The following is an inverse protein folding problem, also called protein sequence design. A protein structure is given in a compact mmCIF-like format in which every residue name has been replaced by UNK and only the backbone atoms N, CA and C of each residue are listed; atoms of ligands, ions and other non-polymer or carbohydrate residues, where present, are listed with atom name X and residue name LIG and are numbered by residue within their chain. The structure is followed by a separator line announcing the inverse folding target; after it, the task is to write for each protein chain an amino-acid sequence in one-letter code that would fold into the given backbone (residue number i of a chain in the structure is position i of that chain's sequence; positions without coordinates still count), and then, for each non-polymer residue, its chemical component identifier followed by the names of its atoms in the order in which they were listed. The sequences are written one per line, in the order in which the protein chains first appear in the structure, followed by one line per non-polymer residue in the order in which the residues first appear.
data_IF_871339316977
#
_entry.id   IF_871339316977
#
_cell.length_a   1.000
_cell.length_b   1.000
_cell.length_c   1.000
_cell.angle_alpha   90.00
_cell.angle_beta   90.00
_cell.angle_gamma   90.00
#
_symmetry.space_group_name_H-M   'P 1'
#
loop_
_entity.id
_entity.type
_entity.pdbx_description
1 polymer ?
#
# COMPACT_ATOMS: atom_id res chain seq x y z
N UNK A 1 24.60 -1.28 -29.82
CA UNK A 1 23.28 -1.67 -29.39
C UNK A 1 23.57 -2.83 -28.46
N UNK A 2 22.65 -2.26 -27.06
CA UNK A 2 23.12 -2.89 -26.32
C UNK A 2 22.18 -4.14 -25.90
N UNK A 3 22.11 -5.18 -25.45
CA UNK A 3 20.79 -5.72 -25.20
C UNK A 3 19.96 -5.67 -23.78
N UNK A 4 18.52 -5.13 -23.77
CA UNK A 4 17.93 -4.72 -22.44
C UNK A 4 18.76 -5.72 -20.89
N UNK A 5 19.53 -5.29 -20.22
CA UNK A 5 19.44 -6.20 -19.00
C UNK A 5 18.51 -6.76 -18.78
N UNK A 6 18.30 -8.07 -18.55
CA UNK A 6 16.95 -8.64 -17.68
C UNK A 6 17.26 -8.29 -16.01
N UNK A 7 16.90 -7.29 -15.72
CA UNK A 7 16.87 -7.18 -14.39
C UNK A 7 16.53 -8.40 -13.45
N UNK A 8 15.80 -9.48 -14.10
CA UNK A 8 15.71 -10.80 -13.02
C UNK A 8 16.60 -11.55 -12.89
N UNK A 9 17.64 -11.47 -13.42
CA UNK A 9 18.96 -12.08 -13.31
C UNK A 9 20.12 -11.58 -11.99
N UNK A 10 19.52 -10.45 -11.07
CA UNK A 10 20.53 -9.95 -10.40
C UNK A 10 20.30 -11.27 -8.78
N UNK A 11 21.44 -12.00 -8.89
CA UNK A 11 21.39 -12.80 -8.20
C UNK A 11 21.15 -12.92 -6.32
N UNK A 12 20.73 -11.68 -5.96
CA UNK A 12 20.73 -11.51 -4.77
C UNK A 12 18.93 -11.31 -4.74
N UNK A 13 18.41 -11.01 -6.02
CA UNK A 13 16.92 -11.09 -5.98
C UNK A 13 16.21 -12.55 -6.06
N UNK A 14 17.60 -13.51 -7.13
CA UNK A 14 16.69 -14.81 -7.72
C UNK A 14 16.56 -15.78 -5.95
N UNK A 15 17.86 -15.33 -5.11
CA UNK A 15 18.00 -16.03 -3.70
C UNK A 15 17.04 -15.85 -2.38
N UNK A 16 16.26 -14.77 -2.42
CA UNK A 16 15.29 -14.35 -1.41
C UNK A 16 13.97 -15.00 -2.00
N UNK A 17 13.93 -15.24 -3.52
CA UNK A 17 12.19 -15.83 -3.67
C UNK A 17 12.20 -17.58 -3.13
N UNK A 18 13.14 -18.16 -3.28
CA UNK A 18 12.72 -19.28 -3.03
C UNK A 18 12.32 -20.04 -1.25
N UNK A 19 12.63 -19.02 -0.71
CA UNK A 19 12.67 -19.72 1.16
C UNK A 19 10.99 -18.58 1.66
N UNK A 20 10.32 -17.79 0.73
CA UNK A 20 9.32 -16.84 1.25
C UNK A 20 8.08 -17.00 0.92
N UNK A 21 7.67 -17.96 -0.04
CA UNK A 21 6.97 -17.66 -0.76
C UNK A 21 5.67 -18.62 -0.92
N UNK A 22 5.40 -19.57 0.20
CA UNK A 22 4.19 -20.71 0.13
C UNK A 22 3.20 -20.65 0.65
N UNK A 23 3.11 -18.47 1.19
CA UNK A 23 1.96 -18.22 1.88
C UNK A 23 1.36 -16.76 1.10
N UNK A 24 1.72 -16.31 0.25
CA UNK A 24 1.42 -15.07 -0.25
C UNK A 24 1.01 -15.28 -1.58
N UNK A 25 -0.14 -14.71 -1.98
CA UNK A 25 -1.01 -14.82 -3.09
C UNK A 25 -0.79 -13.33 -4.15
N UNK A 26 -0.30 -13.55 -5.20
CA UNK A 26 0.08 -12.46 -6.16
C UNK A 26 -1.92 -12.54 -6.71
N UNK A 27 -2.26 -11.34 -7.53
CA UNK A 27 -3.47 -11.30 -8.49
C UNK A 27 -2.93 -11.70 -10.08
N UNK A 28 -1.90 -12.65 -10.33
CA UNK A 28 -1.34 -13.36 -11.37
C UNK A 28 -1.79 -14.53 -10.86
N UNK A 29 -1.67 -15.19 -9.36
CA UNK A 29 -1.61 -16.48 -9.40
C UNK A 29 -3.54 -16.97 -9.05
N UNK A 30 -3.85 -15.41 -8.72
CA UNK A 30 -5.88 -15.75 -8.74
C UNK A 30 -6.57 -15.36 -9.54
N UNK A 31 -6.01 -15.02 -10.98
CA UNK A 31 -6.29 -15.02 -12.25
C UNK A 31 -5.88 -16.33 -13.33
N UNK A 32 -5.00 -17.01 -12.47
CA UNK A 32 -4.56 -18.46 -13.50
C UNK A 32 -5.04 -19.87 -12.90
N UNK A 33 -6.01 -19.22 -11.99
CA UNK A 33 -6.08 -20.37 -11.24
C UNK A 33 -8.43 -20.58 -11.37
N UNK A 34 -8.66 -20.84 -12.35
CA UNK A 34 -10.20 -20.69 -12.18
C UNK A 34 -10.96 -20.93 -11.14
N UNK A 35 -10.55 -21.83 -10.38
CA UNK A 35 -11.34 -22.07 -8.94
C UNK A 35 -10.85 -21.26 -7.55
N UNK A 36 -9.62 -20.30 -8.43
CA UNK A 36 -9.24 -19.60 -6.94
C UNK A 36 -10.39 -18.30 -6.35
N UNK A 37 -10.78 -18.33 -5.29
CA UNK A 37 -11.40 -17.69 -4.59
C UNK A 37 -10.59 -17.30 -3.12
N UNK A 38 -11.11 -16.12 -2.53
CA UNK A 38 -10.86 -15.58 -1.28
C UNK A 38 -11.36 -16.61 -0.39
N UNK A 39 -11.32 -17.28 0.62
CA UNK A 39 -12.23 -18.09 1.22
C UNK A 39 -12.14 -17.56 2.90
N UNK A 40 -13.01 -16.58 2.76
CA UNK A 40 -13.50 -15.87 4.32
C UNK A 40 -13.94 -17.01 5.25
N UNK A 41 -14.24 -18.11 4.91
CA UNK A 41 -14.48 -18.95 6.01
C UNK A 41 -13.52 -19.97 6.38
N UNK A 42 -12.95 -20.25 5.44
CA UNK A 42 -11.48 -20.74 5.56
C UNK A 42 -10.54 -20.47 6.15
N UNK A 43 -9.13 -20.01 5.81
CA UNK A 43 -8.30 -19.82 6.47
C UNK A 43 -7.17 -18.78 6.00
N UNK A 44 -8.30 -18.04 4.59
CA UNK A 44 -7.40 -16.64 4.10
C UNK A 44 -7.40 -15.47 4.92
N UNK A 45 -6.75 -14.51 4.63
CA UNK A 45 -6.55 -13.42 5.23
C UNK A 45 -6.17 -12.37 4.66
N UNK A 46 -6.56 -11.32 4.52
CA UNK A 46 -6.39 -9.83 3.52
C UNK A 46 -5.58 -8.75 4.63
N UNK A 47 -4.47 -8.61 4.50
CA UNK A 47 -3.31 -7.65 4.63
C UNK A 47 -3.54 -6.31 4.41
N UNK A 48 -4.01 -5.59 5.03
CA UNK A 48 -3.84 -4.20 4.44
C UNK A 48 -2.52 -3.24 4.64
N UNK A 49 -1.67 -2.99 3.97
CA UNK A 49 -0.42 -2.23 4.28
C UNK A 49 -1.02 -0.51 4.10
N UNK A 50 -1.03 -0.50 4.92
CA UNK A 50 -1.87 1.39 5.15
C UNK A 50 -0.55 2.32 4.69
N UNK A 51 -0.11 2.63 4.16
CA UNK A 51 0.76 3.67 3.65
C UNK A 51 0.49 5.34 3.87
N UNK A 52 1.03 6.18 4.31
CA UNK A 52 0.76 7.20 5.34
C UNK A 52 -0.06 8.21 3.98
N UNK A 53 -0.97 8.91 3.92
CA UNK A 53 -1.96 9.63 2.90
C UNK A 53 -2.06 9.07 2.12
N UNK A 54 -2.24 8.10 1.92
CA UNK A 54 -2.62 7.72 0.51
C UNK A 54 -4.38 7.08 0.45
N UNK A 55 -4.79 7.99 1.42
CA UNK A 55 -6.23 7.64 1.43
C UNK A 55 -6.71 6.67 1.98
N UNK A 56 -5.80 5.70 2.78
CA UNK A 56 -6.08 4.34 3.57
C UNK A 56 -7.15 4.31 5.26
N UNK A 57 -7.20 5.54 5.24
CA UNK A 57 -7.98 5.69 6.50
C UNK A 57 -9.85 5.63 6.19
N UNK A 58 -9.98 5.99 4.56
CA UNK A 58 -11.20 5.99 4.07
C UNK A 58 -11.53 4.69 3.43
N UNK A 59 -10.51 4.36 2.83
CA UNK A 59 -10.67 2.61 2.54
C UNK A 59 -10.59 1.70 3.56
N UNK A 60 -9.60 2.08 4.77
CA UNK A 60 -10.01 0.92 5.53
C UNK A 60 -10.68 0.71 6.23
N UNK A 61 -12.12 1.94 6.09
CA UNK A 61 -13.43 2.37 7.06
C UNK A 61 -14.15 1.77 5.98
N UNK A 62 -14.29 1.39 4.57
CA UNK A 62 -15.09 0.43 3.70
C UNK A 62 -14.77 -0.98 3.73
N UNK A 63 -13.40 -1.07 3.98
CA UNK A 63 -12.80 -2.78 4.45
C UNK A 63 -13.92 -3.15 5.85
N UNK A 64 -13.49 -2.41 6.54
CA UNK A 64 -14.77 -2.63 8.00
C UNK A 64 -16.35 -2.84 8.43
N UNK A 65 -16.84 -1.68 7.04
CA UNK A 65 -18.12 -1.35 7.62
C UNK A 65 -18.78 -1.33 6.37
N UNK A 66 -18.21 -1.30 4.61
CA UNK A 66 -18.84 -1.12 3.55
C UNK A 66 -18.65 -2.09 2.90
N UNK A 67 -18.26 -3.13 3.35
CA UNK A 67 -18.50 -4.77 2.38
C UNK A 67 -19.83 -5.88 3.08
N UNK A 68 -20.61 -6.28 1.79
CA UNK A 68 -21.47 -6.41 1.67
C UNK A 68 -21.26 -8.22 2.48
N UNK A 69 -21.01 -8.81 3.69
CA UNK A 69 -20.88 -10.19 4.15
C UNK A 69 -21.75 -11.15 4.99
N UNK A 70 -21.67 -11.96 4.77
CA UNK A 70 -22.64 -13.15 5.90
C UNK A 70 -22.14 -12.52 7.02
N UNK A 71 -21.43 -12.26 7.32
CA UNK A 71 -20.80 -11.94 9.06
C UNK A 71 -20.18 -10.70 8.82
N UNK A 72 -21.16 -9.73 9.21
CA UNK A 72 -20.39 -8.27 8.86
C UNK A 72 -19.01 -7.92 10.30
N UNK A 73 -18.54 -6.94 9.70
CA UNK A 73 -17.69 -6.73 11.20
C UNK A 73 -18.52 -5.82 12.09
N UNK A 74 -18.17 -6.47 13.51
CA UNK A 74 -19.05 -5.41 14.81
C UNK A 74 -17.90 -4.30 15.30
N UNK A 75 -18.47 -3.17 14.79
CA UNK A 75 -17.59 -2.52 15.59
C UNK A 75 -18.88 -1.61 16.04
N UNK A 76 -17.99 -1.35 17.45
CA UNK A 76 -18.92 -0.86 18.73
C UNK A 76 -18.31 0.70 18.73
N UNK A 77 -19.28 1.50 18.86
CA UNK A 77 -19.47 3.59 18.77
C UNK A 77 -18.09 3.77 19.65
N UNK A 78 -17.57 4.47 19.50
CA UNK A 78 -16.46 5.34 19.94
C UNK A 78 -14.96 4.33 20.09
N UNK A 79 -15.09 3.31 19.73
CA UNK A 79 -13.73 2.37 19.23
C UNK A 79 -13.50 2.51 18.22
N UNK A 80 -12.60 2.61 17.90
CA UNK A 80 -11.58 2.61 16.62
C UNK A 80 -11.26 1.42 15.47
N UNK A 81 -11.29 0.50 16.86
CA UNK A 81 -11.27 -1.35 16.33
C UNK A 81 -12.48 -1.53 16.11
N UNK A 82 -12.62 -2.71 15.05
CA UNK A 82 -13.56 -3.06 14.64
C UNK A 82 -13.33 -4.91 14.49
N UNK A 83 -14.20 -5.96 15.17
CA UNK A 83 -13.70 -7.17 15.35
C UNK A 83 -14.39 -8.24 13.58
N UNK A 84 -13.51 -8.27 13.35
CA UNK A 84 -13.81 -9.14 11.93
C UNK A 84 -13.62 -10.26 11.96
N UNK A 85 -14.32 -11.10 12.27
CA UNK A 85 -14.74 -12.86 12.43
C UNK A 85 -14.91 -13.14 11.65
N UNK A 86 -14.58 -14.32 11.28
CA UNK A 86 -15.09 -15.39 10.36
C UNK A 86 -16.42 -16.02 10.45
N UNK A 87 -17.53 -16.06 9.63
CA UNK A 87 -19.32 -16.65 9.47
C UNK A 87 -19.01 -17.60 10.95
N UNK A 88 -18.27 -18.41 10.76
CA UNK A 88 -18.60 -19.75 11.94
C UNK A 88 -17.18 -19.39 13.18
N UNK A 89 -16.86 -18.60 12.99
CA UNK A 89 -15.65 -18.19 14.10
C UNK A 89 -15.87 -17.03 14.89
N UNK A 90 -15.92 -16.57 16.23
CA UNK A 90 -15.81 -15.60 16.59
C UNK A 90 -14.40 -15.40 17.05
N UNK A 91 -13.25 -15.86 17.47
CA UNK A 91 -11.97 -15.66 17.49
C UNK A 91 -11.55 -15.69 16.68
N UNK A 92 -11.58 -16.27 15.29
CA UNK A 92 -11.00 -16.16 13.81
C UNK A 92 -10.88 -15.32 13.28
N UNK A 93 -10.02 -14.35 13.08
CA UNK A 93 -10.39 -13.21 11.74
C UNK A 93 -9.40 -13.56 10.66
N UNK A 94 -10.52 -12.66 9.22
CA UNK A 94 -9.98 -12.87 8.25
C UNK A 94 -9.63 -11.34 7.89
N UNK A 95 -9.58 -10.65 8.39
CA UNK A 95 -8.45 -9.13 8.24
C UNK A 95 -7.22 -8.74 8.97
N UNK A 96 -6.73 -8.65 8.58
CA UNK A 96 -5.55 -7.47 9.48
C UNK A 96 -5.44 -6.29 9.13
N UNK A 97 -5.55 -5.50 9.60
CA UNK A 97 -5.38 -3.86 9.62
C UNK A 97 -5.37 -3.44 10.95
N UNK A 98 -5.35 -1.93 10.69
CA UNK A 98 -5.70 -0.85 11.52
C UNK A 98 -6.90 -0.54 12.17
N UNK A 99 -7.97 -1.27 11.44
CA UNK A 99 -9.33 -1.22 11.99
C UNK A 99 -9.99 -2.31 12.12
N UNK A 100 -9.20 -3.25 12.12
CA UNK A 100 -9.47 -4.58 12.52
C UNK A 100 -8.83 -5.77 13.85
N UNK A 101 -8.12 -5.83 13.27
CA UNK A 101 -5.86 -5.94 14.58
C UNK A 101 -5.70 -5.26 15.32
N UNK A 102 -5.40 -4.03 14.41
CA UNK A 102 -4.48 -2.83 15.00
C UNK A 102 -3.09 -2.92 14.59
N UNK A 103 -2.63 -1.96 15.47
CA UNK A 103 -1.04 -1.90 14.62
C UNK A 103 -0.43 -3.03 15.35
N UNK A 104 -0.66 -4.32 15.34
CA UNK A 104 0.03 -5.25 15.51
C UNK A 104 1.36 -5.48 15.48
N UNK A 105 1.53 -5.35 14.53
CA UNK A 105 3.02 -5.37 13.82
C UNK A 105 3.89 -4.21 13.63
N UNK A 106 3.27 -2.70 14.50
CA UNK A 106 4.00 -1.25 14.59
C UNK A 106 2.83 -0.76 13.67
N UNK A 107 2.86 0.73 14.59
CA UNK A 107 2.36 1.58 13.42
C UNK A 107 3.14 1.95 11.86
N UNK A 108 1.88 2.00 11.13
CA UNK A 108 1.95 1.90 9.94
C UNK A 108 3.25 0.61 9.31
N UNK A 109 3.28 0.05 9.95
CA UNK A 109 4.38 -1.18 9.45
C UNK A 109 4.29 -1.09 7.69
N UNK A 110 5.54 -1.26 7.37
CA UNK A 110 5.62 -1.66 5.97
C UNK A 110 5.81 -2.85 5.42
N UNK A 111 6.27 -3.19 4.52
CA UNK A 111 6.23 -4.67 3.97
C UNK A 111 7.05 -5.46 4.22
N UNK A 112 8.49 -4.60 4.39
CA UNK A 112 9.66 -5.32 5.81
C UNK A 112 8.94 -6.09 7.03
N UNK A 113 8.35 -5.09 7.69
CA UNK A 113 7.60 -5.18 9.07
C UNK A 113 6.46 -6.56 8.72
N UNK A 114 5.79 -6.32 7.91
CA UNK A 114 4.00 -6.69 7.99
C UNK A 114 4.93 -8.35 7.61
N UNK A 115 5.64 -8.77 6.41
CA UNK A 115 5.63 -9.82 6.19
C UNK A 115 6.40 -10.96 6.80
N UNK A 116 6.80 -9.85 8.44
CA UNK A 116 8.00 -11.15 9.01
C UNK A 116 7.30 -10.95 10.57
N UNK A 117 5.95 -10.29 10.00
CA UNK A 117 5.02 -10.36 11.86
C UNK A 117 3.97 -11.07 11.54
N UNK A 118 3.16 -11.05 10.89
CA UNK A 118 1.59 -11.03 10.28
C UNK A 118 1.53 -11.97 10.95
N UNK A 119 2.17 -13.67 10.50
CA UNK A 119 1.67 -14.52 10.48
C UNK A 119 1.58 -14.95 12.32
N UNK A 120 3.05 -14.96 12.81
CA UNK A 120 3.09 -14.89 14.07
C UNK A 120 2.25 -13.95 15.06
N UNK A 121 1.73 -12.99 14.83
CA UNK A 121 0.83 -11.94 15.17
C UNK A 121 -0.44 -12.45 15.25
N UNK A 122 -0.84 -12.89 13.99
CA UNK A 122 -2.08 -13.78 14.03
C UNK A 122 -2.12 -14.59 15.06
N UNK A 123 -1.24 -15.72 15.28
CA UNK A 123 -1.08 -16.93 16.27
C UNK A 123 -1.05 -16.51 17.53
N UNK A 124 -0.54 -15.80 17.84
CA UNK A 124 -1.02 -14.55 19.06
C UNK A 124 -2.52 -14.99 19.12
N UNK A 125 -2.87 -14.31 18.31
CA UNK A 125 -4.09 -13.38 18.29
C UNK A 125 -5.68 -14.58 18.55
N UNK A 126 -5.01 -15.57 17.48
CA UNK A 126 -6.19 -16.77 17.55
C UNK A 126 -5.83 -17.91 18.70
N UNK A 127 -4.48 -17.63 18.97
CA UNK A 127 -4.10 -18.55 20.16
C UNK A 127 -4.15 -19.97 19.80
N UNK A 128 -3.78 -20.37 18.16
CA UNK A 128 -3.55 -21.28 17.35
C UNK A 128 -2.80 -21.17 16.32
N UNK A 129 -1.88 -22.10 16.12
CA UNK A 129 -1.22 -22.24 14.81
C UNK A 129 -2.05 -22.29 13.84
N UNK A 130 -2.12 -21.79 12.69
CA UNK A 130 -2.98 -22.42 11.47
C UNK A 130 -2.08 -21.83 10.49
N UNK A 131 -2.25 -22.82 9.13
CA UNK A 131 -1.74 -22.89 7.74
C UNK A 131 -2.61 -21.76 7.10
N UNK A 132 -2.15 -20.35 6.85
CA UNK A 132 -2.85 -19.49 6.44
C UNK A 132 -2.56 -18.60 4.58
N UNK A 133 -3.28 -18.62 4.17
CA UNK A 133 -2.78 -17.63 2.75
C UNK A 133 -3.28 -16.05 3.01
N UNK A 134 -1.81 -15.46 3.02
CA UNK A 134 -1.90 -13.84 2.75
C UNK A 134 -2.45 -13.07 1.61
N UNK A 135 -2.77 -12.33 1.46
CA UNK A 135 -3.85 -10.82 0.58
C UNK A 135 -2.63 -9.81 1.25
N UNK A 136 -2.21 -9.42 0.53
CA UNK A 136 -1.31 -7.98 0.78
C UNK A 136 -2.40 -7.38 0.10
N UNK A 137 -2.79 -5.80 0.61
CA UNK A 137 -2.86 -5.45 -0.15
C UNK A 137 -2.62 -4.26 0.19
N UNK A 138 -2.76 -2.54 -0.56
CA UNK A 138 -2.41 -1.40 -0.61
C UNK A 138 -2.87 -0.49 -1.30
N UNK A 139 -2.99 1.02 -0.98
CA UNK A 139 -3.62 2.27 -1.43
C UNK A 139 -2.07 3.08 -2.00
N UNK A 140 -1.78 3.18 -3.27
CA UNK A 140 -0.83 4.50 -3.40
C UNK A 140 -1.74 5.55 -3.92
N UNK A 141 -0.84 6.80 -3.89
CA UNK A 141 -1.00 8.52 -4.50
C UNK A 141 0.11 8.61 -5.31
N UNK A 142 -0.29 9.67 -6.14
CA UNK A 142 0.28 10.58 -6.58
C UNK A 142 1.28 11.18 -5.84
N UNK A 143 2.27 11.23 -6.14
CA UNK A 143 3.65 11.68 -4.94
C UNK A 143 4.30 12.85 -4.59
N UNK A 144 3.65 13.82 -5.35
CA UNK A 144 3.59 15.37 -5.09
C UNK A 144 2.56 16.06 -4.46
N UNK A 145 1.18 15.29 -4.35
CA UNK A 145 0.15 15.54 -3.37
C UNK A 145 -0.13 14.76 -2.29
N UNK A 146 0.56 13.44 -2.57
CA UNK A 146 0.93 12.36 -1.20
C UNK A 146 2.13 13.18 -0.25
N UNK A 147 2.88 13.98 -0.65
CA UNK A 147 3.87 14.49 0.00
C UNK A 147 3.31 15.45 0.31
N UNK A 148 2.72 16.67 -0.14
CA UNK A 148 1.76 17.95 0.76
C UNK A 148 1.01 17.66 1.46
N UNK A 149 0.01 16.33 1.10
CA UNK A 149 -0.32 16.04 2.37
C UNK A 149 -0.06 15.55 4.04
N UNK A 150 1.16 14.80 3.52
CA UNK A 150 2.08 14.63 4.90
C UNK A 150 2.36 15.70 5.56
N UNK A 151 3.22 16.45 4.64
CA UNK A 151 3.86 18.12 5.39
C UNK A 151 2.24 18.90 6.07
N UNK A 152 1.03 18.98 5.54
CA UNK A 152 0.09 19.85 6.08
C UNK A 152 -0.22 18.91 7.33
N UNK A 153 0.11 17.33 7.06
CA UNK A 153 -0.57 16.62 8.67
C UNK A 153 0.69 16.53 9.75
N UNK A 154 2.18 16.85 9.17
CA UNK A 154 3.26 16.93 10.05
C UNK A 154 3.14 18.17 10.85
N UNK A 155 2.72 19.41 9.59
CA UNK A 155 2.46 20.76 10.43
C UNK A 155 1.38 21.00 11.12
N UNK A 156 0.82 20.06 11.74
CA UNK A 156 -0.73 19.87 12.41
C UNK A 156 -0.29 19.08 13.54
N UNK A 157 1.32 18.74 14.08
CA UNK A 157 1.64 17.44 15.03
C UNK A 157 1.52 16.12 15.14
N UNK A 158 1.54 15.69 13.30
CA UNK A 158 1.47 14.54 13.56
C UNK A 158 3.18 14.33 13.18
N UNK A 159 3.37 12.90 13.80
CA UNK A 159 5.14 12.43 13.81
C UNK A 159 5.37 10.71 13.30
N UNK A 160 4.27 10.04 13.51
CA UNK A 160 4.17 8.52 13.71
C UNK A 160 5.40 8.08 14.33
N UNK A 161 5.94 8.81 15.42
CA UNK A 161 7.16 8.68 15.96
C UNK A 161 6.84 7.33 16.87
N UNK A 162 6.36 6.53 16.82
CA UNK A 162 6.15 5.09 17.92
C UNK A 162 6.23 4.17 16.98
N UNK A 163 6.68 4.47 15.76
CA UNK A 163 6.66 3.28 14.32
C UNK A 163 7.69 2.65 14.71
N UNK A 164 7.93 1.33 14.65
CA UNK A 164 8.83 0.52 14.82
C UNK A 164 10.20 0.83 13.82
N UNK A 165 9.61 0.70 13.13
CA UNK A 165 10.97 0.62 11.27
C UNK A 165 12.08 -0.87 11.53
N UNK A 166 11.28 -1.84 11.91
CA UNK A 166 11.78 -3.07 12.17
C UNK A 166 12.59 -3.68 10.95
N UNK A 167 13.76 -3.85 11.01
CA UNK A 167 14.32 -4.48 10.06
C UNK A 167 15.89 -5.01 10.19
N UNK A 168 15.75 -6.87 9.53
CA UNK A 168 16.81 -7.98 10.63
C UNK A 168 16.37 -7.81 11.60
N UNK A 169 15.20 -7.85 12.41
CA UNK A 169 15.21 -8.06 13.86
C UNK A 169 15.27 -6.89 14.22
N UNK A 170 15.78 -5.50 14.41
CA UNK A 170 16.10 -4.71 14.82
C UNK A 170 15.40 -3.31 14.41
N UNK A 171 15.15 -1.96 15.35
CA UNK A 171 15.22 -0.74 14.93
C UNK A 171 16.08 -0.37 14.56
N UNK A 172 15.74 0.94 14.03
CA UNK A 172 17.08 1.90 13.51
C UNK A 172 17.50 2.30 14.80
N UNK A 173 19.25 2.85 14.73
CA UNK A 173 19.45 3.64 15.69
C UNK A 173 19.24 5.42 15.29
N UNK A 174 19.46 6.24 16.06
CA UNK A 174 19.03 7.34 16.17
C UNK A 174 20.08 7.52 14.87
N UNK A 175 21.32 7.23 15.07
CA UNK A 175 22.47 7.85 13.66
C UNK A 175 21.90 7.20 12.50
N UNK A 176 21.30 5.93 12.38
CA UNK A 176 20.96 5.59 11.01
C UNK A 176 19.39 6.19 10.61
N UNK A 177 18.58 6.32 11.58
CA UNK A 177 17.81 7.52 11.06
C UNK A 177 17.76 8.89 12.34
N UNK A 178 17.85 9.82 11.96
CA UNK A 178 18.72 10.94 12.79
C UNK A 178 16.76 11.73 13.03
N UNK A 179 16.09 12.41 13.79
CA UNK A 179 14.79 12.60 13.63
C UNK A 179 14.62 13.99 12.68
N UNK A 180 13.88 14.96 12.11
CA UNK A 180 13.88 15.85 11.60
C UNK A 180 13.77 16.72 12.34
N UNK A 181 13.04 16.43 13.68
CA UNK A 181 12.55 17.70 15.11
C UNK A 181 12.99 17.28 15.98
N UNK A 182 12.76 18.50 17.11
CA UNK A 182 13.09 18.48 18.28
C UNK A 182 11.94 18.40 19.45
N UNK A 183 12.01 18.11 20.20
CA UNK A 183 11.19 18.00 21.60
C UNK A 183 9.70 16.96 20.75
N UNK A 184 8.71 17.60 21.21
CA UNK A 184 7.34 16.57 21.26
C UNK A 184 7.35 16.11 19.23
N UNK A 185 6.96 17.33 18.53
CA UNK A 185 6.67 16.99 17.35
C UNK A 185 6.73 18.11 16.31
N UNK A 186 6.87 18.09 14.70
CA UNK A 186 7.47 18.83 13.81
C UNK A 186 6.21 20.26 13.65
N UNK A 187 5.32 20.16 14.75
CA UNK A 187 4.14 21.28 14.26
C UNK A 187 4.63 22.63 13.94
N UNK A 188 3.97 23.03 13.01
CA UNK A 188 4.42 24.67 12.33
C UNK A 188 5.42 24.82 11.52
N UNK A 189 6.27 23.84 11.12
CA UNK A 189 7.42 23.82 10.61
C UNK A 189 6.94 23.93 8.60
N UNK A 190 7.72 24.81 7.95
CA UNK A 190 7.64 25.50 6.92
C UNK A 190 7.59 24.46 5.76
N UNK A 191 7.36 24.44 4.35
CA UNK A 191 7.66 23.40 3.47
C UNK A 191 8.87 23.31 2.94
N UNK A 192 9.54 24.66 2.97
CA UNK A 192 10.78 24.63 3.02
C UNK A 192 11.77 23.80 3.89
N UNK A 193 11.71 23.97 5.24
CA UNK A 193 12.27 23.29 6.80
C UNK A 193 11.70 21.49 6.26
N UNK A 194 10.60 21.27 5.66
CA UNK A 194 10.26 19.95 5.43
C UNK A 194 10.69 19.28 4.32
N UNK A 195 11.35 19.83 2.88
CA UNK A 195 12.33 19.67 2.58
C UNK A 195 13.42 19.01 1.85
N UNK A 196 14.03 20.29 3.35
CA UNK A 196 15.53 20.35 3.30
C UNK A 196 16.06 19.40 4.62
N UNK A 197 15.18 19.12 5.29
CA UNK A 197 15.36 17.61 6.64
C UNK A 197 16.00 16.62 5.25
N UNK A 198 17.16 15.77 4.95
CA UNK A 198 17.53 14.71 4.86
C UNK A 198 17.22 13.26 4.99
N UNK A 199 16.63 13.54 6.22
CA UNK A 199 16.16 11.87 6.83
C UNK A 199 14.56 11.86 7.11
N UNK A 200 14.09 13.04 5.97
CA UNK A 200 12.37 13.17 6.28
C UNK A 200 11.90 11.76 5.16
N UNK A 201 11.00 11.12 6.57
CA UNK A 201 10.44 9.79 6.02
C UNK A 201 9.34 9.84 4.93
N UNK A 202 9.09 11.44 4.82
CA UNK A 202 7.91 11.73 3.64
C UNK A 202 8.98 11.52 2.39
N UNK A 203 9.63 11.20 2.00
CA UNK A 203 10.63 11.52 0.75
C UNK A 203 10.51 9.84 0.72
N UNK A 204 10.23 9.57 -1.13
CA UNK A 204 9.98 8.38 -1.27
C UNK A 204 9.56 7.27 -0.47
N UNK A 205 8.02 7.64 0.43
CA UNK A 205 7.89 6.97 1.25
C UNK A 205 7.06 5.78 0.90
N UNK A 206 6.71 5.66 -0.27
CA UNK A 206 5.89 4.46 -1.23
C UNK A 206 6.47 3.76 -1.51
N UNK A 207 8.20 3.75 -1.84
CA UNK A 207 8.89 2.84 -2.17
C UNK A 207 9.57 2.17 -0.67
N UNK A 208 9.93 3.26 -0.58
CA UNK A 208 10.10 2.53 1.17
C UNK A 208 9.34 1.82 1.27
N UNK A 209 8.45 1.89 1.94
CA UNK A 209 7.62 0.94 2.44
C UNK A 209 6.69 -0.02 1.65
N UNK A 210 7.32 -0.20 0.25
CA UNK A 210 6.97 -1.86 -0.47
C UNK A 210 7.87 -2.15 -0.73
N UNK A 211 9.18 -1.70 -0.52
CA UNK A 211 10.44 -1.83 -1.26
C UNK A 211 10.96 -3.40 0.25
N UNK A 212 11.36 -4.74 -0.48
CA UNK A 212 11.97 -5.23 0.72
C UNK A 212 13.46 -4.66 1.25
N UNK A 213 13.34 -4.38 2.57
CA UNK A 213 14.40 -3.24 2.95
C UNK A 213 16.16 -4.22 3.45
N UNK A 214 15.79 -5.09 3.69
CA UNK A 214 16.94 -6.41 3.94
C UNK A 214 17.86 -6.34 2.86
N UNK A 215 16.93 -6.40 1.92
CA UNK A 215 17.99 -6.23 0.23
C UNK A 215 19.09 -4.77 0.20
N UNK A 216 18.77 -3.47 0.70
CA UNK A 216 19.58 -2.28 0.81
C UNK A 216 20.30 -2.27 2.23
N UNK A 217 20.57 -3.06 3.04
CA UNK A 217 21.15 -3.25 4.33
C UNK A 217 20.73 -2.53 5.66
N UNK A 218 18.49 -2.60 5.30
CA UNK A 218 17.87 -1.88 6.64
C UNK A 218 18.07 -0.08 6.21
N UNK A 219 18.37 0.11 7.76
CA UNK A 219 18.56 1.98 7.17
C UNK A 219 19.76 2.36 7.37
N UNK A 220 20.71 1.09 7.19
CA UNK A 220 22.41 1.66 7.16
C UNK A 220 22.67 1.85 5.76
N UNK A 221 22.82 3.34 5.55
CA UNK A 221 23.32 4.05 4.11
C UNK A 221 24.73 3.77 3.95
N UNK A 222 25.31 3.33 4.54
CA UNK A 222 27.01 3.10 4.69
C UNK A 222 27.42 1.78 4.13
N UNK A 223 26.38 0.51 3.75
CA UNK A 223 26.51 -0.43 3.27
C UNK A 223 27.01 -0.59 1.30
N UNK A 224 26.15 0.46 0.99
CA UNK A 224 26.19 0.36 -0.45
C UNK A 224 25.74 2.37 -1.21
N UNK A 225 26.40 2.39 -2.15
CA UNK A 225 26.27 3.59 -3.11
C UNK A 225 25.10 4.30 -2.91
N UNK A 226 24.57 5.41 -2.52
CA UNK A 226 22.57 5.49 -2.57
C UNK A 226 22.70 5.32 -4.15
N UNK A 227 23.04 5.36 -5.43
CA UNK A 227 22.67 5.09 -6.46
C UNK A 227 21.98 3.20 -6.57
N UNK A 228 22.74 2.91 -6.15
CA UNK A 228 22.44 1.36 -5.83
C UNK A 228 21.53 0.94 -5.04
N UNK A 229 21.12 1.48 -4.04
CA UNK A 229 20.11 1.53 -2.96
C UNK A 229 19.01 1.99 -3.55
N UNK A 230 19.06 3.09 -3.97
CA UNK A 230 17.52 3.73 -5.17
C UNK A 230 17.29 2.79 -5.69
N UNK A 231 18.23 1.66 -7.03
CA UNK A 231 17.77 1.38 -7.62
C UNK A 231 17.26 -0.15 -7.32
N UNK A 232 17.75 -0.42 -6.25
CA UNK A 232 17.29 -2.14 -5.64
C UNK A 232 15.89 -1.79 -5.09
N UNK A 233 15.79 -0.75 -4.01
CA UNK A 233 14.57 -0.45 -3.73
C UNK A 233 13.61 -0.11 -4.64
N UNK A 234 13.45 0.47 -5.14
CA UNK A 234 12.67 0.38 -6.80
C UNK A 234 12.10 -0.62 -7.19
N UNK A 235 13.06 -1.24 -8.05
CA UNK A 235 12.82 -2.70 -8.20
C UNK A 235 12.10 -3.61 -7.37
N UNK A 236 12.40 -3.72 -6.09
CA UNK A 236 11.74 -4.57 -5.21
C UNK A 236 10.23 -3.81 -4.58
N UNK A 237 10.24 -2.64 -4.85
CA UNK A 237 8.95 -2.26 -4.46
C UNK A 237 8.36 -2.64 -5.81
N UNK A 238 8.63 -1.88 -7.11
CA UNK A 238 7.64 -2.78 -8.43
C UNK A 238 7.23 -3.60 -7.84
N UNK A 239 8.52 -4.59 -7.57
CA UNK A 239 8.27 -6.24 -7.66
C UNK A 239 6.97 -6.97 -6.82
N UNK A 240 7.86 -6.32 -5.47
CA UNK A 240 6.54 -6.60 -4.01
C UNK A 240 4.76 -6.38 -4.56
N UNK A 241 4.79 -4.95 -5.20
CA UNK A 241 3.23 -4.16 -5.23
C UNK A 241 3.10 -5.31 -6.29
N UNK A 242 4.16 -5.59 -7.77
CA UNK A 242 3.18 -6.24 -8.89
C UNK A 242 2.48 -7.85 -8.02
N UNK A 243 3.43 -8.50 -6.63
CA UNK A 243 2.73 -9.44 -6.57
C UNK A 243 2.06 -9.62 -5.31
N UNK A 244 1.35 -8.24 -5.31
CA UNK A 244 0.14 -8.18 -4.58
C UNK A 244 -1.08 -8.52 -4.84
N UNK A 245 -2.13 -8.65 -4.23
CA UNK A 245 -3.35 -9.61 -4.22
C UNK A 245 -3.78 -8.44 -5.18
N UNK A 246 -4.15 -7.29 -4.48
CA UNK A 246 -4.52 -6.01 -4.57
C UNK A 246 -3.96 -4.97 -4.77
N UNK A 247 -3.83 -3.81 -5.62
CA UNK A 247 -3.89 -2.32 -4.79
C UNK A 247 -4.73 -1.76 -5.57
N UNK A 248 -4.74 -0.33 -5.19
CA UNK A 248 -5.76 0.96 -5.37
C UNK A 248 -4.77 2.13 -6.00
N UNK A 249 -5.32 2.96 -6.45
CA UNK A 249 -4.42 4.27 -6.79
C UNK A 249 -6.31 5.21 -5.80
N UNK A 250 -5.23 6.51 -5.42
CA UNK A 250 -6.26 7.43 -4.45
C UNK A 250 -6.85 8.35 -5.43
N UNK A 251 -6.56 8.65 -6.70
CA UNK A 251 -7.02 9.02 -7.81
C UNK A 251 -8.24 8.67 -8.61
N UNK A 252 -8.78 7.11 -8.30
CA UNK A 252 -9.44 6.66 -9.03
C UNK A 252 -10.09 5.71 -8.17
N UNK A 253 -10.50 6.15 -7.14
CA UNK A 253 -11.76 5.36 -6.11
C UNK A 253 -12.87 4.41 -6.96
N UNK A 254 -13.44 4.90 -8.06
CA UNK A 254 -14.55 3.83 -8.81
C UNK A 254 -13.78 2.79 -9.41
N UNK A 255 -12.80 2.65 -9.85
CA UNK A 255 -11.62 1.96 -10.73
C UNK A 255 -11.14 1.12 -9.62
N UNK A 256 -10.57 1.54 -7.98
CA UNK A 256 -10.28 0.73 -6.90
C UNK A 256 -11.47 -0.16 -6.91
N UNK A 257 -13.00 0.36 -6.24
CA UNK A 257 -13.75 -0.37 -5.96
C UNK A 257 -13.87 -1.59 -6.88
N UNK A 258 -13.86 -1.08 -8.01
CA UNK A 258 -14.16 -2.34 -9.02
C UNK A 258 -13.20 -3.12 -8.97
N UNK A 259 -12.04 -3.32 -9.41
CA UNK A 259 -10.86 -4.15 -9.06
C UNK A 259 -10.97 -4.84 -7.67
N UNK A 260 -11.31 -4.25 -6.82
CA UNK A 260 -11.03 -4.76 -5.36
C UNK A 260 -12.38 -5.69 -5.43
N UNK A 261 -12.99 -5.53 -6.04
CA UNK A 261 -14.52 -6.37 -5.90
C UNK A 261 -14.38 -7.81 -6.62
N UNK A 262 -13.66 -7.30 -8.04
CA UNK A 262 -13.47 -8.86 -8.68
C UNK A 262 -12.30 -9.22 -8.48
N UNK A 263 -11.23 -8.81 -7.67
CA UNK A 263 -10.07 -10.17 -7.12
C UNK A 263 -10.61 -10.46 -5.92
N UNK A 264 -11.63 -10.07 -5.17
CA UNK A 264 -11.88 -10.94 -4.28
C UNK A 264 -13.01 -11.98 -4.33
N UNK A 265 -13.92 -11.50 -5.10
CA UNK A 265 -15.55 -11.58 -5.16
C UNK A 265 -16.16 -11.19 -3.92
N UNK A 266 -15.92 -10.00 -3.80
CA UNK A 266 -16.59 -9.30 -2.88
C UNK A 266 -17.42 -7.86 -2.94
N UNK A 267 -18.61 -7.81 -2.50
CA UNK A 267 -19.40 -6.94 -2.99
C UNK A 267 -19.10 -5.19 -2.01
N UNK A 268 -18.88 -4.31 -2.41
CA UNK A 268 -19.25 -2.98 -1.62
C UNK A 268 -20.86 -2.21 -1.25
N UNK A 269 -21.36 -2.42 -0.11
CA UNK A 269 -22.67 -1.94 -0.14
C UNK A 269 -23.23 -0.12 -0.56
N UNK A 270 -22.22 0.28 -0.45
CA UNK A 270 -22.24 1.37 -1.02
C UNK A 270 -21.07 1.87 -1.71
N UNK A 271 -21.18 2.83 -3.10
CA UNK A 271 -20.52 2.83 -4.37
C UNK A 271 -19.08 3.97 -3.36
N UNK A 272 -18.07 3.58 -4.17
CA UNK A 272 -17.07 4.83 -3.84
C UNK A 272 -17.15 6.01 -3.85
N UNK A 273 -16.92 7.02 -3.47
CA UNK A 273 -17.26 8.08 -3.99
C UNK A 273 -15.73 8.89 -4.57
N UNK A 274 -15.94 9.63 -5.91
CA UNK A 274 -14.57 10.16 -6.38
C UNK A 274 -14.58 11.43 -6.04
N UNK A 275 -13.43 11.69 -5.24
CA UNK A 275 -12.81 12.92 -4.67
C UNK A 275 -11.44 13.41 -5.19
N UNK A 276 -12.13 14.88 -6.29
CA UNK A 276 -10.86 15.12 -7.17
C UNK A 276 -10.47 16.55 -6.31
N UNK A 277 -11.34 17.37 -5.68
CA UNK A 277 -10.50 18.04 -4.48
C UNK A 277 -10.05 17.56 -3.25
N UNK A 278 -8.77 17.47 -2.81
CA UNK A 278 -8.17 17.48 -1.26
C UNK A 278 -7.33 18.71 -0.57
N UNK A 279 -6.85 18.65 0.30
CA UNK A 279 -6.43 19.69 1.45
C UNK A 279 -5.00 19.74 0.43
N UNK A 280 -4.42 18.19 0.04
CA UNK A 280 -3.40 19.02 -1.24
C UNK A 280 -3.38 19.26 -2.47
N UNK A 281 -4.44 19.42 -2.92
CA UNK A 281 -5.03 20.04 -4.14
C UNK A 281 -4.85 21.79 -4.07
N UNK A 282 -5.65 22.25 -2.73
CA UNK A 282 -5.28 23.41 -2.15
C UNK A 282 -3.90 24.02 -2.02
N UNK A 283 -3.49 22.94 -1.23
CA UNK A 283 -1.62 23.65 -0.96
C UNK A 283 -0.54 23.47 -2.25
N UNK A 284 -1.59 22.68 -3.27
CA UNK A 284 -0.62 23.02 -4.67
C UNK A 284 -0.74 24.05 -5.20
N UNK A 285 -1.93 24.60 -5.16
CA UNK A 285 -2.05 25.60 -5.87
C UNK A 285 -1.56 27.35 -5.01
N UNK A 286 -0.96 27.05 -3.57
CA UNK A 286 -0.49 27.96 -2.80
C UNK A 286 1.22 27.69 -2.90
N UNK A 287 1.64 27.01 -3.96
CA UNK A 287 3.38 26.89 -3.96
C UNK A 287 3.49 27.19 -5.24
N UNK A 288 5.32 27.02 -5.18
CA UNK A 288 5.99 27.92 -6.63
C UNK A 288 6.30 26.62 -7.16
N UNK A 289 6.14 27.15 -8.93
CA UNK A 289 6.70 25.37 -9.60
C UNK A 289 7.98 25.15 -9.46
N UNK A 290 8.81 25.80 -8.97
CA UNK A 290 10.30 25.53 -8.55
C UNK A 290 9.92 24.78 -6.90
N UNK A 291 8.87 25.10 -6.12
CA UNK A 291 9.43 23.98 -5.05
C UNK A 291 8.52 22.86 -5.75
N UNK A 292 7.46 22.91 -6.28
CA UNK A 292 6.80 21.28 -6.91
C UNK A 292 8.02 20.58 -7.55
N UNK A 293 8.83 21.32 -8.80
CA UNK A 293 10.29 20.57 -9.27
C UNK A 293 11.26 19.90 -7.77
N UNK A 294 10.95 20.78 -6.80
CA UNK A 294 12.46 19.92 -6.09
C UNK A 294 11.07 18.87 -5.38
N UNK A 295 10.38 18.90 -4.93
CA UNK A 295 9.37 17.87 -4.23
C UNK A 295 9.24 16.61 -5.41
N UNK A 296 8.85 16.79 -6.57
CA UNK A 296 9.27 15.94 -7.36
C UNK A 296 10.73 15.01 -7.44
N UNK A 297 11.73 15.69 -7.49
CA UNK A 297 13.43 15.68 -7.55
C UNK A 297 13.58 14.62 -6.05
N UNK A 298 12.88 15.17 -5.26
CA UNK A 298 13.21 14.82 -3.80
C UNK A 298 12.24 13.22 -3.66
N UNK A 299 10.94 12.89 -4.55
CA UNK A 299 10.18 11.89 -4.42
C UNK A 299 10.25 11.08 -6.01
N UNK A 300 11.28 11.04 -6.72
CA UNK A 300 11.64 10.48 -7.82
C UNK A 300 11.48 9.38 -8.27
N UNK A 301 11.53 8.15 -6.86
CA UNK A 301 11.64 6.86 -7.00
C UNK A 301 9.99 6.51 -6.79
N UNK A 302 9.39 7.00 -6.04
CA UNK A 302 7.63 7.15 -5.62
C UNK A 302 7.14 7.94 -7.56
N UNK A 303 7.86 9.00 -8.05
CA UNK A 303 7.01 9.12 -9.04
C UNK A 303 7.14 7.73 -10.27
N UNK A 304 8.32 6.89 -10.52
CA UNK A 304 8.82 5.89 -11.16
C UNK A 304 7.51 4.85 -10.68
N UNK A 305 7.54 4.85 -9.19
CA UNK A 305 6.60 3.45 -8.90
C UNK A 305 5.61 3.77 -9.49
N UNK A 306 4.63 5.33 -9.18
CA UNK A 306 3.63 5.24 -8.99
C UNK A 306 2.98 4.94 -10.74
N UNK A 307 4.03 5.85 -11.65
CA UNK A 307 3.44 5.81 -13.10
C UNK A 307 3.80 4.17 -13.15
N UNK A 308 4.66 3.49 -12.97
CA UNK A 308 4.53 1.66 -12.94
C UNK A 308 2.94 1.35 -12.86
N UNK A 309 2.59 2.00 -11.31
CA UNK A 309 1.42 1.07 -10.67
C UNK A 309 0.27 1.79 -11.41
N UNK A 310 0.30 2.85 -11.98
CA UNK A 310 -1.08 3.27 -12.80
C UNK A 310 -1.18 2.64 -14.14
N UNK A 311 0.26 1.86 -14.79
CA UNK A 311 0.19 1.21 -16.00
C UNK A 311 -0.31 0.06 -15.82
N UNK A 312 0.15 -0.91 -14.13
CA UNK A 312 -0.38 -1.86 -14.19
C UNK A 312 -2.12 -1.75 -13.73
N UNK A 313 -2.05 -1.00 -13.03
CA UNK A 313 -3.59 -0.75 -12.29
C UNK A 313 -4.61 -1.20 -13.80
N UNK A 314 -4.22 -0.19 -14.90
CA UNK A 314 -5.29 0.18 -16.16
C UNK A 314 -5.15 -1.32 -16.87
N UNK A 315 -4.00 -1.96 -16.74
CA UNK A 315 -3.86 -3.30 -17.02
C UNK A 315 -5.11 -4.31 -16.68
N UNK A 316 -4.48 -4.30 -15.27
CA UNK A 316 -5.50 -5.05 -14.74
C UNK A 316 -7.18 -5.19 -15.10
N UNK A 317 -7.32 -3.94 -15.03
CA UNK A 317 -8.83 -3.39 -15.36
C UNK A 317 -9.35 -3.94 -16.75
N UNK A 318 -8.53 -3.70 -17.77
CA UNK A 318 -8.82 -4.02 -19.01
C UNK A 318 -8.64 -6.12 -19.16
N UNK A 319 -7.51 -5.93 -18.15
CA UNK A 319 -8.04 -7.88 -18.43
C UNK A 319 -9.09 -8.36 -17.69
N UNK A 320 -9.92 -7.88 -16.55
CA UNK A 320 -10.98 -8.56 -15.97
C UNK A 320 -12.27 -8.18 -16.82
N UNK A 321 -12.11 -6.65 -17.85
CA UNK A 321 -13.38 -6.21 -17.81
C UNK A 321 -13.45 -6.99 -19.80
N UNK A 322 -12.00 -7.41 -20.24
CA UNK A 322 -12.09 -8.38 -22.01
C UNK A 322 -12.68 -9.59 -21.07
N UNK A 323 -12.05 -10.39 -19.68
CA UNK A 323 -12.83 -12.06 -19.59
C UNK A 323 -14.64 -11.66 -19.09
N UNK A 324 -15.15 -10.65 -19.34
CA UNK A 324 -16.86 -10.69 -19.05
C UNK A 324 -17.31 -10.52 -20.40
N UNK A 325 -16.54 -9.51 -20.98
CA UNK A 325 -17.11 -9.26 -22.62
C UNK A 325 -17.04 -10.95 -23.61
N UNK A 326 -16.48 -11.88 -22.75
CA UNK A 326 -15.85 -12.95 -23.67
C UNK A 326 -16.78 -13.93 -23.19
N UNK A 327 -17.88 -13.62 -21.74
CA UNK A 327 -19.23 -14.42 -21.74
C UNK A 327 -21.09 -13.46 -22.26
N UNK A 328 -20.71 -12.63 -22.09
CA UNK A 328 -21.82 -12.14 -22.63
C UNK A 328 -21.23 -10.81 -24.30
N UNK A 329 -20.97 -11.28 -25.02
CA UNK A 329 -21.41 -10.33 -26.38
C UNK A 329 -22.90 -10.16 -26.64
N UNK A 330 -23.44 -8.93 -26.11
CA UNK A 330 -24.45 -8.04 -26.89
C UNK A 330 -23.74 -7.00 -27.76
N UNK A 331 -23.39 -6.67 -28.85
CA UNK A 331 -22.67 -5.35 -29.02
C UNK A 331 -23.30 -4.51 -29.32
N UNK A 332 -23.57 -3.85 -28.51
CA UNK A 332 -23.64 -2.02 -28.71
C UNK A 332 -23.80 -1.28 -27.50
N UNK A 333 -22.57 -0.30 -27.12
CA UNK A 333 -22.23 0.69 -26.53
C UNK A 333 -22.00 1.21 -25.46
N UNK A 334 -20.94 0.98 -24.72
CA UNK A 334 -20.24 1.66 -23.69
C UNK A 334 -18.62 1.57 -23.78
N UNK A 335 -18.13 2.15 -25.07
CA UNK A 335 -16.91 2.99 -25.23
C UNK A 335 -16.72 4.38 -24.89
N UNK A 336 -17.93 5.15 -25.65
CA UNK A 336 -17.60 6.45 -25.63
C UNK A 336 -18.23 7.44 -24.65
N UNK A 337 -18.30 7.02 -23.67
CA UNK A 337 -19.03 7.75 -22.75
C UNK A 337 -18.10 8.09 -21.13
N UNK A 338 -16.75 7.63 -21.08
CA UNK A 338 -16.10 8.12 -20.46
C UNK A 338 -14.80 9.23 -20.46
N UNK A 339 -15.10 9.51 -21.69
CA UNK A 339 -13.87 10.43 -22.28
C UNK A 339 -14.08 11.46 -23.12
N UNK A 340 -15.77 12.16 -22.51
CA UNK A 340 -16.43 13.74 -22.94
C UNK A 340 -16.55 14.55 -21.96
N UNK A 341 -16.02 14.77 -21.14
CA UNK A 341 -16.07 16.35 -20.69
C UNK A 341 -15.37 16.83 -19.76
N UNK A 342 -13.78 17.95 -20.34
CA UNK A 342 -13.33 18.96 -20.26
C UNK A 342 -12.52 19.64 -21.44
N UNK A 343 -13.23 20.29 -22.49
CA UNK A 343 -12.78 21.78 -22.38
C UNK A 343 -12.74 22.89 -21.72
#
# INVERSE_FOLDING_TARGET
MGKPLSFLSHPLIAKSDLYRTKSKLSFEDMIKEPDFEFDIKGSDVVVFLHIQKTGGTSFGRHLVKNLALEQPCSCQKGRKKCKCSRPHSEDRQWLFSRYSTGWKCGLHADWTELTNCVDSAMDQTERESSKRRYFYITLLREPVARFLSEYRHVQRGATWKTARHLCSGRSPTKKELPPCFEGKDWSDVTLEQFMNCKSNLAINRQTRMLADLTLVGCYNQSVMTKHQREVIMLASAKQNLQRMAFFGLCEYQKLTQYLFEHTFHLKFLQPFQQLNETRSSLTLSEISDEDVQKIKDLNKLDIELYQFAKSLLFQRYSFLNNSKNTIEFDPKGVIDQIFESDV
#
